data_IF_374349806965
#
_entry.id   IF_374349806965
#
_cell.length_a   1.000
_cell.length_b   1.000
_cell.length_c   1.000
_cell.angle_alpha   90.00
_cell.angle_beta   90.00
_cell.angle_gamma   90.00
#
_symmetry.space_group_name_H-M   'P 1'
#
loop_
_entity.id
_entity.type
_entity.pdbx_description
1 polymer ?
#
# COMPACT_ATOMS: atom_id res chain seq x y z
N UNK A 1 21.88 18.83 -0.01
CA UNK A 1 20.78 18.29 0.20
C UNK A 1 20.28 18.06 1.60
N UNK A 2 19.43 18.01 1.67
CA UNK A 2 18.21 18.39 2.91
C UNK A 2 18.46 17.57 3.61
N UNK A 3 18.60 17.26 4.98
CA UNK A 3 18.53 16.24 5.64
C UNK A 3 17.66 15.77 6.69
N UNK A 4 16.84 14.51 6.89
CA UNK A 4 15.98 14.16 7.10
C UNK A 4 16.20 14.84 8.54
N UNK A 5 14.99 14.81 9.11
CA UNK A 5 14.08 15.76 10.31
C UNK A 5 14.62 14.68 11.50
N UNK A 6 14.12 13.90 11.36
CA UNK A 6 14.51 12.18 12.06
C UNK A 6 15.07 11.19 10.81
N UNK A 7 15.52 9.69 11.91
CA UNK A 7 15.71 8.82 10.89
C UNK A 7 14.29 8.32 10.17
N UNK A 8 14.42 8.19 9.24
CA UNK A 8 13.53 7.61 7.88
C UNK A 8 12.98 5.97 8.16
N UNK A 9 13.74 5.28 9.14
CA UNK A 9 13.13 3.76 9.23
C UNK A 9 12.39 4.20 10.45
N UNK A 10 12.20 5.11 11.31
CA UNK A 10 11.24 5.12 12.30
C UNK A 10 10.22 5.39 12.03
N UNK A 11 9.48 6.46 11.21
CA UNK A 11 8.44 6.54 10.21
C UNK A 11 8.46 5.40 9.50
N UNK A 12 8.70 4.75 8.98
CA UNK A 12 8.30 3.47 8.06
C UNK A 12 8.03 2.23 9.37
N UNK A 13 8.49 2.17 10.25
CA UNK A 13 8.49 1.24 11.28
C UNK A 13 6.54 1.41 12.03
N UNK A 14 6.84 2.85 12.32
CA UNK A 14 5.80 3.94 12.47
C UNK A 14 4.49 3.32 11.54
N UNK A 15 5.05 3.72 9.92
CA UNK A 15 3.77 3.47 9.21
C UNK A 15 3.40 1.77 8.94
N UNK A 16 4.01 0.87 9.38
CA UNK A 16 4.03 -0.90 9.33
C UNK A 16 3.15 -0.77 10.21
N UNK A 17 3.14 -0.59 11.21
CA UNK A 17 2.51 -0.95 13.02
C UNK A 17 0.76 -0.06 12.18
N UNK A 18 1.05 0.74 11.98
CA UNK A 18 -0.63 1.87 11.33
C UNK A 18 -1.13 0.74 10.34
N UNK A 19 -0.67 0.42 9.06
CA UNK A 19 -1.42 -0.42 8.16
C UNK A 19 -1.84 -1.32 8.69
N UNK A 20 -0.54 -2.49 9.52
CA UNK A 20 -1.21 -3.71 9.98
C UNK A 20 -2.84 -3.62 10.19
N UNK A 21 -3.43 -2.29 11.11
CA UNK A 21 -5.01 -2.53 11.27
C UNK A 21 -5.87 -1.87 10.46
N UNK A 22 -5.43 -1.80 9.30
CA UNK A 22 -6.43 -1.07 8.23
C UNK A 22 -7.32 -2.46 7.68
N UNK A 23 -6.92 -3.91 7.89
CA UNK A 23 -7.69 -4.82 7.11
C UNK A 23 -8.40 -5.23 7.78
N UNK A 24 -8.07 -5.21 9.69
CA UNK A 24 -9.26 -5.26 10.35
C UNK A 24 -10.26 -4.15 10.46
N UNK A 25 -9.78 -3.13 10.50
CA UNK A 25 -10.78 -1.66 9.92
C UNK A 25 -11.79 -1.74 9.29
N UNK A 26 -11.12 -2.42 7.99
CA UNK A 26 -12.21 -2.81 7.33
C UNK A 26 -13.09 -3.87 7.68
N UNK A 27 -12.87 -4.87 8.11
CA UNK A 27 -13.57 -5.60 8.30
C UNK A 27 -15.02 -5.34 9.70
N UNK A 28 -14.63 -4.44 9.92
CA UNK A 28 -15.31 -3.74 11.53
C UNK A 28 -16.21 -3.15 10.51
N UNK A 29 -16.24 -2.85 9.30
CA UNK A 29 -17.17 -1.77 8.66
C UNK A 29 -17.79 -2.48 7.98
N UNK A 30 -18.25 -4.14 8.33
CA UNK A 30 -18.83 -4.86 7.60
C UNK A 30 -19.98 -4.75 6.66
N UNK A 31 -21.20 -3.83 7.32
CA UNK A 31 -22.36 -3.57 6.51
C UNK A 31 -21.64 -2.54 5.35
N UNK A 32 -20.73 -2.04 5.44
CA UNK A 32 -20.72 -0.92 4.46
C UNK A 32 -19.99 -1.66 2.88
N UNK A 33 -19.86 -0.78 1.78
CA UNK A 33 -19.18 -1.76 0.91
C UNK A 33 -17.76 -1.49 0.75
N UNK A 34 -17.35 -2.23 -0.04
CA UNK A 34 -15.68 -1.94 0.17
C UNK A 34 -15.21 -0.30 -0.43
N UNK A 35 -15.78 -0.15 -1.79
CA UNK A 35 -15.82 1.12 -2.17
C UNK A 35 -16.19 2.37 -1.70
N UNK A 36 -16.81 2.51 -0.06
CA UNK A 36 -17.64 3.61 0.35
C UNK A 36 -16.58 3.43 1.60
N UNK A 37 -15.51 2.30 1.97
CA UNK A 37 -14.80 2.53 2.97
C UNK A 37 -13.83 3.00 2.66
N UNK A 38 -13.71 2.38 1.43
CA UNK A 38 -12.31 3.34 0.53
C UNK A 38 -12.87 4.86 0.68
N UNK A 39 -13.74 5.21 0.39
CA UNK A 39 -14.13 6.46 0.04
C UNK A 39 -13.66 7.25 1.09
N UNK A 40 -14.69 7.31 2.07
CA UNK A 40 -14.44 7.78 3.39
C UNK A 40 -13.23 7.71 3.97
N UNK A 41 -12.65 7.01 4.06
CA UNK A 41 -11.12 6.96 3.98
C UNK A 41 -10.30 8.31 3.92
N UNK A 42 -10.54 7.98 2.69
CA UNK A 42 -9.74 9.32 1.94
C UNK A 42 -10.51 10.48 1.57
N UNK A 43 -11.89 10.99 1.95
CA UNK A 43 -12.48 11.92 1.83
C UNK A 43 -12.39 12.99 3.45
N UNK A 44 -11.57 11.98 4.32
CA UNK A 44 -12.03 12.56 5.78
C UNK A 44 -10.68 12.51 5.92
N UNK A 45 -9.52 12.20 5.21
CA UNK A 45 -7.61 12.44 5.18
C UNK A 45 -7.87 13.85 4.81
N UNK A 46 -8.53 13.85 3.24
CA UNK A 46 -8.91 15.30 2.34
C UNK A 46 -9.28 16.35 3.32
N UNK A 47 -10.82 16.16 3.51
CA UNK A 47 -11.36 17.62 4.81
C UNK A 47 -10.37 17.55 5.96
N UNK A 48 -9.56 16.80 6.89
CA UNK A 48 -8.49 17.36 7.90
C UNK A 48 -7.98 18.06 6.69
N UNK A 49 -7.12 17.80 5.54
CA UNK A 49 -5.88 18.03 5.02
C UNK A 49 -6.23 19.68 4.65
N UNK A 50 -7.32 20.18 4.35
CA UNK A 50 -7.93 21.48 3.66
C UNK A 50 -7.25 22.71 4.14
N UNK A 51 -7.44 22.95 5.59
CA UNK A 51 -7.16 23.71 6.42
C UNK A 51 -5.34 24.18 6.16
N UNK A 52 -4.53 23.50 6.39
CA UNK A 52 -3.30 23.11 5.85
C UNK A 52 -2.81 23.46 4.71
N UNK A 53 -3.76 22.70 3.67
CA UNK A 53 -3.41 23.47 2.48
C UNK A 53 -3.90 24.98 2.34
N UNK A 54 -5.13 25.17 2.60
CA UNK A 54 -4.89 26.80 2.20
C UNK A 54 -4.29 27.51 2.79
N UNK A 55 -4.13 27.47 4.13
CA UNK A 55 -2.81 28.34 5.10
C UNK A 55 -1.54 28.39 4.46
N UNK A 56 -0.87 27.00 3.83
CA UNK A 56 0.25 27.27 3.73
C UNK A 56 1.13 26.69 2.31
N UNK A 57 0.60 25.76 1.97
CA UNK A 57 0.37 25.10 0.50
C UNK A 57 -0.20 25.69 -0.34
N UNK A 58 -1.44 26.06 -0.80
CA UNK A 58 -1.85 27.04 -1.64
C UNK A 58 -1.08 27.11 -3.31
N UNK A 59 0.25 28.07 -2.78
CA UNK A 59 1.07 28.26 -3.61
C UNK A 59 2.28 27.15 -4.31
N UNK A 60 2.17 26.04 -3.15
CA UNK A 60 2.84 24.97 -4.48
C UNK A 60 1.44 24.46 -5.33
N UNK A 61 0.82 24.49 -4.59
CA UNK A 61 -0.74 23.77 -5.57
C UNK A 61 -0.63 24.51 -6.79
N UNK A 62 -0.68 25.80 -7.04
CA UNK A 62 -0.74 26.75 -8.29
C UNK A 62 0.69 26.33 -9.48
N UNK A 63 1.92 25.95 -8.80
CA UNK A 63 3.06 26.19 -9.72
C UNK A 63 3.53 25.03 -9.64
N UNK A 64 2.89 23.76 -9.60
CA UNK A 64 3.00 22.61 -10.39
C UNK A 64 2.81 21.94 -11.58
N UNK A 65 4.10 22.03 -12.07
CA UNK A 65 4.85 21.65 -13.53
C UNK A 65 3.30 20.83 -13.99
N UNK A 66 2.99 20.58 -14.87
CA UNK A 66 2.02 19.64 -16.44
C UNK A 66 2.35 18.32 -15.64
N UNK A 67 3.31 17.94 -15.98
CA UNK A 67 4.20 16.53 -15.93
C UNK A 67 3.69 15.69 -15.04
N UNK A 68 4.29 16.60 -13.43
CA UNK A 68 3.72 16.17 -11.72
C UNK A 68 2.81 16.50 -11.79
N UNK A 69 1.71 17.16 -12.31
CA UNK A 69 0.48 17.13 -11.81
C UNK A 69 -0.37 15.69 -12.86
N UNK A 70 -0.07 15.34 -14.29
CA UNK A 70 -0.24 14.06 -14.83
C UNK A 70 0.18 12.91 -13.61
N UNK A 71 1.59 12.69 -13.39
CA UNK A 71 1.93 12.02 -12.28
C UNK A 71 1.25 11.51 -10.90
N UNK A 72 0.88 12.88 -10.66
CA UNK A 72 0.15 12.79 -9.59
C UNK A 72 -1.44 12.54 -9.49
N UNK A 73 -1.85 12.39 -10.85
CA UNK A 73 -3.62 12.11 -11.07
C UNK A 73 -3.17 10.45 -11.25
N UNK A 74 -2.36 10.12 -12.06
CA UNK A 74 -1.65 9.02 -12.30
C UNK A 74 -1.47 8.06 -11.11
N UNK A 75 -1.29 8.35 -10.31
CA UNK A 75 -0.98 8.11 -8.60
C UNK A 75 -2.33 8.08 -7.82
N UNK A 76 -2.62 8.98 -8.04
CA UNK A 76 -3.99 8.89 -7.70
C UNK A 76 -5.59 8.09 -8.03
N UNK A 77 -5.46 7.72 -8.90
CA UNK A 77 -6.37 6.68 -10.14
C UNK A 77 -5.30 5.75 -9.33
N UNK A 78 -4.60 4.96 -9.59
CA UNK A 78 -3.75 3.75 -8.98
C UNK A 78 -4.16 3.38 -7.71
N UNK A 79 -3.96 4.66 -6.69
CA UNK A 79 -4.19 4.56 -5.08
C UNK A 79 -5.83 4.16 -5.27
N UNK A 80 -6.52 4.58 -5.93
CA UNK A 80 -7.97 4.29 -5.75
C UNK A 80 -8.33 2.97 -6.24
N UNK A 81 -8.00 2.26 -7.55
CA UNK A 81 -7.95 1.33 -8.13
C UNK A 81 -7.37 0.43 -6.95
N UNK A 82 -6.42 0.58 -6.28
CA UNK A 82 -5.96 -0.36 -5.19
C UNK A 82 -7.07 -0.41 -3.74
N UNK A 83 -7.47 0.49 -3.36
CA UNK A 83 -8.24 0.43 -2.62
C UNK A 83 -9.71 -0.52 -3.10
N UNK A 84 -9.88 -0.32 -3.99
CA UNK A 84 -11.31 -0.79 -4.45
C UNK A 84 -10.97 -2.52 -4.45
N UNK A 85 -9.66 -3.16 -5.42
CA UNK A 85 -9.31 -4.11 -5.21
C UNK A 85 -9.21 -4.84 -4.10
N UNK A 86 -8.19 -4.02 -3.66
CA UNK A 86 -7.84 -4.89 -1.26
C UNK A 86 -8.56 -4.72 -0.87
N UNK A 87 -9.71 -4.13 -0.69
CA UNK A 87 -11.11 -4.07 0.23
C UNK A 87 -11.50 -4.99 0.07
N UNK A 88 -12.37 -5.34 -1.49
CA UNK A 88 -13.22 -6.08 -1.84
C UNK A 88 -12.78 -7.98 -1.80
N UNK A 89 -11.04 -7.23 -2.09
CA UNK A 89 -10.32 -8.97 -1.39
C UNK A 89 -10.72 -9.40 -0.08
N UNK A 90 -11.11 -8.35 0.80
CA UNK A 90 -11.64 -8.33 2.32
C UNK A 90 -12.95 -9.78 2.02
N UNK A 91 -13.89 -9.20 1.51
CA UNK A 91 -15.30 -9.78 1.52
C UNK A 91 -15.14 -11.06 1.08
N UNK A 92 -13.71 -12.22 -0.04
CA UNK A 92 -13.96 -12.52 -0.47
C UNK A 92 -13.00 -13.93 0.10
N UNK A 93 -11.84 -13.65 1.04
CA UNK A 93 -10.76 -14.15 1.67
C UNK A 93 -10.72 -13.77 3.08
N UNK A 94 -9.91 -14.29 3.78
CA UNK A 94 -9.32 -13.83 5.18
C UNK A 94 -8.10 -12.56 4.92
N UNK A 95 -8.20 -12.30 6.42
CA UNK A 95 -7.69 -10.99 6.81
C UNK A 95 -5.84 -11.46 6.53
N UNK A 96 -5.77 -12.75 6.90
CA UNK A 96 -4.21 -13.15 6.81
C UNK A 96 -3.59 -12.89 4.80
N UNK A 97 -4.98 -14.22 4.69
CA UNK A 97 -4.60 -13.98 2.90
C UNK A 97 -4.89 -13.32 2.09
N UNK A 98 -5.75 -12.20 2.34
CA UNK A 98 -5.39 -10.43 1.65
C UNK A 98 -4.27 -9.68 1.98
N UNK A 99 -3.77 -9.81 3.43
CA UNK A 99 -2.54 -9.20 3.49
C UNK A 99 -1.43 -9.45 3.22
N UNK A 100 -1.43 -11.00 3.42
CA UNK A 100 0.17 -11.38 2.44
C UNK A 100 0.21 -11.16 0.78
N UNK A 101 -0.87 -11.80 0.58
CA UNK A 101 -1.05 -11.60 -0.84
C UNK A 101 -0.50 -9.87 -1.59
N UNK A 102 -1.38 -8.77 -0.66
CA UNK A 102 -1.03 -7.81 -1.25
C UNK A 102 0.67 -7.05 -0.84
N UNK A 103 0.78 -7.47 -0.23
CA UNK A 103 2.19 -7.21 0.40
C UNK A 103 3.63 -7.67 -0.42
N UNK A 104 2.83 -8.41 -1.72
CA UNK A 104 4.28 -9.38 -2.35
C UNK A 104 4.35 -7.89 -3.68
N UNK A 105 3.66 -6.50 -3.25
CA UNK A 105 4.43 -5.69 -3.83
C UNK A 105 5.54 -5.20 -3.83
N UNK A 106 6.47 -5.84 -3.75
CA UNK A 106 7.98 -5.93 -3.77
C UNK A 106 8.42 -6.51 -5.09
N UNK A 107 7.55 -7.49 -5.29
CA UNK A 107 8.08 -8.28 -6.55
C UNK A 107 7.95 -7.25 -7.63
N UNK A 108 6.16 -6.73 -7.50
CA UNK A 108 5.81 -6.04 -8.80
C UNK A 108 6.80 -4.76 -9.02
N UNK A 109 7.38 -4.62 -7.85
CA UNK A 109 8.09 -2.97 -8.07
C UNK A 109 9.09 -3.38 -8.82
N UNK A 110 9.65 -4.70 -8.48
CA UNK A 110 11.24 -4.94 -9.22
C UNK A 110 11.02 -5.67 -10.71
N UNK A 111 9.96 -6.25 -10.80
CA UNK A 111 9.17 -6.50 -12.30
C UNK A 111 8.83 -4.85 -13.28
N UNK A 112 8.58 -3.52 -11.97
CA UNK A 112 8.69 -2.72 -12.91
C UNK A 112 10.11 -1.52 -13.21
N UNK A 113 11.04 -1.98 -12.66
CA UNK A 113 11.93 -1.74 -12.66
C UNK A 113 12.78 -2.57 -14.18
N UNK A 114 12.65 -2.96 -13.68
CA UNK A 114 13.21 -4.30 -14.92
C UNK A 114 12.80 -3.37 -16.44
N UNK A 115 11.58 -3.57 -16.65
CA UNK A 115 10.52 -2.95 -17.41
C UNK A 115 10.98 -1.73 -17.93
N UNK A 116 11.12 -0.86 -17.09
CA UNK A 116 11.61 0.82 -17.39
C UNK A 116 12.62 0.81 -16.83
N UNK A 117 13.75 -0.08 -16.26
CA UNK A 117 15.33 0.52 -16.10
C UNK A 117 16.07 -0.53 -16.86
N UNK A 118 15.31 -1.32 -17.25
CA UNK A 118 16.40 -2.90 -17.87
C UNK A 118 17.38 -3.57 -16.87
N UNK A 119 16.88 -3.17 -15.80
CA UNK A 119 17.73 -3.59 -14.44
C UNK A 119 17.54 -5.38 -14.59
N UNK A 120 18.71 -6.02 -14.68
CA UNK A 120 18.65 -7.07 -14.53
C UNK A 120 18.78 -8.36 -13.56
N UNK A 121 17.88 -9.26 -13.21
CA UNK A 121 17.30 -10.14 -12.49
C UNK A 121 18.40 -10.96 -11.56
N UNK A 122 19.13 -11.35 -10.47
CA UNK A 122 19.80 -12.03 -9.97
C UNK A 122 19.00 -13.53 -10.18
N UNK A 123 19.93 -14.73 -10.05
CA UNK A 123 19.64 -15.88 -10.22
C UNK A 123 18.90 -16.20 -9.02
N UNK A 124 19.07 -15.34 -7.76
CA UNK A 124 18.68 -15.08 -6.46
C UNK A 124 17.55 -14.45 -6.24
N UNK A 125 17.28 -13.75 -7.02
CA UNK A 125 16.52 -12.97 -7.22
C UNK A 125 14.90 -13.52 -7.63
N UNK A 126 15.18 -14.61 -9.18
CA UNK A 126 14.55 -15.29 -9.10
C UNK A 126 14.29 -16.36 -8.59
N UNK A 127 15.07 -17.34 -7.81
CA UNK A 127 14.48 -18.07 -6.79
C UNK A 127 13.56 -17.33 -5.49
N UNK A 128 13.91 -16.28 -5.04
CA UNK A 128 13.57 -15.58 -4.27
C UNK A 128 11.75 -15.09 -4.45
N UNK A 129 11.98 -15.12 -5.96
CA UNK A 129 10.37 -14.61 -6.40
C UNK A 129 9.65 -15.54 -6.53
N UNK A 130 10.44 -17.18 -7.11
CA UNK A 130 9.73 -18.33 -6.63
C UNK A 130 8.70 -18.73 -5.67
N UNK A 131 9.87 -18.84 -4.61
CA UNK A 131 9.48 -19.24 -3.75
C UNK A 131 8.60 -18.50 -2.68
N UNK A 132 8.40 -16.98 -3.38
CA UNK A 132 7.10 -16.26 -2.90
C UNK A 132 6.16 -16.74 -3.81
N UNK A 133 6.26 -17.00 -4.78
CA UNK A 133 4.59 -17.27 -5.80
C UNK A 133 4.41 -18.93 -5.11
N UNK A 134 5.09 -19.38 -4.91
CA UNK A 134 4.94 -21.02 -4.02
C UNK A 134 4.36 -20.89 -3.02
N UNK A 135 4.75 -20.04 -2.13
CA UNK A 135 3.89 -19.76 -0.50
C UNK A 135 2.94 -19.13 -1.25
N UNK A 136 2.12 -18.21 -1.85
CA UNK A 136 1.02 -17.62 -2.44
C UNK A 136 0.04 -18.67 -2.83
N UNK A 137 0.90 -19.98 -3.47
CA UNK A 137 -0.17 -20.81 -3.83
C UNK A 137 -0.38 -21.77 -3.18
N UNK A 138 0.28 -21.94 -1.87
CA UNK A 138 -0.18 -22.90 -0.65
C UNK A 138 -1.52 -21.98 -0.02
N UNK A 139 -1.56 -20.81 -0.05
CA UNK A 139 -2.70 -19.66 0.80
C UNK A 139 -3.47 -20.37 0.54
N UNK A 140 -3.60 -19.78 -1.46
CA UNK A 140 -4.72 -19.59 -2.00
C UNK A 140 -5.64 -20.86 -2.71
N UNK A 141 -4.57 -22.32 -2.53
CA UNK A 141 -5.39 -23.69 -2.24
C UNK A 141 -5.76 -23.66 -1.13
N UNK A 142 -5.21 -23.37 -0.13
CA UNK A 142 -6.08 -23.64 1.16
C UNK A 142 -7.39 -22.83 1.38
N UNK A 143 -7.16 -22.02 1.14
CA UNK A 143 -8.76 -20.63 0.85
C UNK A 143 -9.26 -21.49 -0.08
N UNK A 144 -9.12 -21.71 -0.80
CA UNK A 144 -9.91 -22.44 -2.06
C UNK A 144 -11.03 -23.92 -1.66
N UNK A 145 -10.14 -24.52 -0.88
CA UNK A 145 -10.48 -25.90 0.18
C UNK A 145 -11.75 -25.48 1.10
N UNK A 146 -11.64 -24.12 1.48
CA UNK A 146 -12.72 -23.40 2.31
C UNK A 146 -14.02 -22.70 1.88
N UNK A 147 -13.94 -21.83 0.96
CA UNK A 147 -14.69 -21.21 -0.28
C UNK A 147 -14.03 -20.96 -1.34
N UNK A 148 -14.83 -21.40 -2.81
CA UNK A 148 -14.26 -21.68 -4.00
C UNK A 148 -13.93 -19.80 -4.51
N UNK A 149 -15.27 -19.16 -3.49
CA UNK A 149 -15.08 -17.51 -3.72
C UNK A 149 -13.84 -16.84 -3.36
N UNK A 150 -12.70 -17.46 -2.32
CA UNK A 150 -11.76 -17.10 -2.00
C UNK A 150 -10.46 -16.77 -2.70
N UNK A 151 -10.34 -17.90 -3.99
CA UNK A 151 -9.74 -17.47 -5.05
C UNK A 151 -9.64 -16.27 -5.33
N UNK A 152 -10.97 -15.77 -6.05
CA UNK A 152 -11.39 -14.34 -5.96
C UNK A 152 -10.74 -13.37 -5.68
N UNK A 153 -10.67 -13.20 -4.31
CA UNK A 153 -10.18 -12.51 -3.07
C UNK A 153 -8.89 -12.48 -3.30
N UNK A 154 -8.13 -13.10 -3.37
CA UNK A 154 -6.89 -13.18 -3.86
C UNK A 154 -6.07 -12.96 -4.99
N UNK A 155 -6.74 -13.04 -5.76
CA UNK A 155 -6.78 -12.06 -7.16
C UNK A 155 -6.83 -10.65 -7.10
N UNK A 156 -7.73 -10.67 -6.61
CA UNK A 156 -7.94 -8.66 -6.30
C UNK A 156 -7.22 -8.75 -5.46
N UNK A 157 -6.72 -9.06 -4.15
CA UNK A 157 -5.37 -8.69 -3.38
C UNK A 157 -4.14 -8.18 -4.25
N UNK A 158 -3.50 -9.25 -5.03
CA UNK A 158 -2.77 -9.51 -6.32
C UNK A 158 -2.58 -8.44 -7.01
N UNK A 159 -3.94 -7.92 -7.84
CA UNK A 159 -3.71 -7.05 -8.23
C UNK A 159 -4.13 -5.27 -8.01
N UNK A 160 -4.38 -5.44 -6.82
CA UNK A 160 -4.06 -4.19 -5.76
C UNK A 160 -2.88 -4.03 -5.59
N UNK A 161 -1.60 -5.09 -5.03
CA UNK A 161 -0.13 -5.11 -4.83
C UNK A 161 0.07 -4.56 -6.44
N UNK A 162 -0.17 -5.05 -7.64
CA UNK A 162 -0.04 -4.03 -8.32
C UNK A 162 -0.14 -2.79 -8.78
N UNK A 163 -1.49 -2.42 -8.27
CA UNK A 163 -1.61 -0.81 -7.99
C UNK A 163 -1.06 -0.33 -6.91
N UNK A 164 -0.67 -0.49 -5.94
CA UNK A 164 -0.18 0.11 -4.56
C UNK A 164 1.22 0.04 -5.14
N UNK A 165 2.20 -0.31 -6.06
CA UNK A 165 3.49 -0.74 -6.61
C UNK A 165 3.56 0.70 -7.49
N UNK A 166 2.64 0.69 -8.72
CA UNK A 166 2.27 2.07 -9.39
C UNK A 166 2.53 3.29 -8.57
N UNK A 167 1.46 3.23 -7.60
CA UNK A 167 0.96 4.57 -6.63
C UNK A 167 2.96 5.00 -6.30
N UNK A 168 2.97 4.05 -5.75
CA UNK A 168 4.84 4.30 -4.80
C UNK A 168 5.81 4.52 -5.75
N UNK A 169 5.93 3.70 -6.80
CA UNK A 169 6.59 4.32 -7.92
C UNK A 169 6.70 5.81 -8.24
N UNK A 170 5.73 5.93 -8.68
CA UNK A 170 4.87 7.52 -9.30
C UNK A 170 5.23 8.91 -8.05
N UNK A 171 5.15 8.07 -6.50
CA UNK A 171 5.18 8.90 -5.67
C UNK A 171 6.89 9.22 -5.12
N UNK A 172 7.82 8.10 -5.57
CA UNK A 172 8.99 8.01 -5.48
C UNK A 172 9.61 9.51 -6.17
N UNK A 173 9.19 9.49 -7.50
CA UNK A 173 9.82 10.53 -7.94
C UNK A 173 9.06 12.12 -8.14
N UNK A 174 7.74 11.83 -7.67
CA UNK A 174 7.08 13.25 -7.44
C UNK A 174 7.28 13.69 -6.20
N UNK A 175 7.86 12.70 -4.94
CA UNK A 175 8.33 13.48 -3.77
C UNK A 175 9.96 14.30 -3.98
N UNK A 176 10.73 14.29 -4.96
CA UNK A 176 11.56 14.70 -4.85
C UNK A 176 11.46 16.35 -5.07
N UNK A 177 10.64 17.00 -6.27
CA UNK A 177 9.90 17.82 -6.40
C UNK A 177 8.97 18.62 -5.86
N UNK A 178 8.01 17.97 -5.12
CA UNK A 178 6.82 18.61 -4.34
C UNK A 178 7.19 17.94 -2.62
N UNK A 179 6.55 18.82 -2.02
CA UNK A 179 5.98 18.68 -0.71
C UNK A 179 5.24 17.55 0.00
N UNK A 180 4.77 17.30 1.17
CA UNK A 180 4.69 16.02 1.73
C UNK A 180 3.23 16.24 1.21
N UNK A 181 2.45 17.41 2.04
CA UNK A 181 0.84 17.81 1.96
C UNK A 181 0.59 18.33 0.81
N UNK A 182 1.34 18.81 -0.26
CA UNK A 182 1.01 18.84 -1.51
C UNK A 182 0.99 17.64 -2.42
N UNK A 183 1.79 16.56 -2.18
CA UNK A 183 1.82 15.19 -3.30
C UNK A 183 0.33 14.88 -2.11
N UNK A 184 0.05 14.03 -1.21
CA UNK A 184 -0.78 13.49 -0.58
C UNK A 184 -2.19 13.89 -0.62
N UNK A 185 -2.16 15.46 -0.70
CA UNK A 185 -3.28 16.48 -0.84
C UNK A 185 -4.02 15.90 -2.46
N UNK A 186 -3.12 15.53 -3.25
CA UNK A 186 -3.47 15.80 -4.59
C UNK A 186 -3.72 14.11 -5.09
N UNK A 187 -3.19 13.19 -5.04
CA UNK A 187 -3.05 12.26 -4.49
C UNK A 187 -4.65 11.14 -4.07
N UNK A 188 -4.60 12.42 -2.45
CA UNK A 188 -5.85 11.80 -2.13
C UNK A 188 -7.44 12.37 -2.90
N UNK A 189 -7.22 13.59 -3.13
CA UNK A 189 -8.22 14.36 -3.95
C UNK A 189 -8.89 13.77 -4.97
N UNK A 190 -8.19 13.13 -6.03
CA UNK A 190 -8.27 12.10 -7.24
C UNK A 190 -8.54 11.39 -6.85
N UNK A 191 -8.10 9.76 -6.00
CA UNK A 191 -8.81 8.48 -5.29
C UNK A 191 -9.98 9.44 -4.89
N UNK A 192 -10.58 10.17 -4.28
CA UNK A 192 -11.90 10.29 -3.31
C UNK A 192 -12.47 10.53 -4.28
N UNK A 193 -12.22 11.44 -5.22
CA UNK A 193 -13.26 11.87 -6.19
C UNK A 193 -13.27 10.28 -7.52
N UNK A 194 -12.24 9.89 -8.06
CA UNK A 194 -12.50 8.37 -8.70
C UNK A 194 -13.52 7.40 -7.63
N UNK A 195 -13.15 7.40 -6.41
CA UNK A 195 -14.28 6.39 -5.73
C UNK A 195 -15.74 7.25 -5.54
N UNK A 196 -16.08 8.64 -5.43
CA UNK A 196 -17.39 9.04 -5.59
C UNK A 196 -18.00 8.39 -7.02
N UNK A 197 -17.53 8.43 -8.00
CA UNK A 197 -17.24 7.87 -9.25
C UNK A 197 -17.80 6.77 -9.54
N UNK A 198 -16.43 5.48 -9.15
CA UNK A 198 -16.95 4.47 -8.70
C UNK A 198 -18.58 3.95 -7.78
N UNK A 199 -18.80 4.28 -6.60
CA UNK A 199 -19.66 4.73 -6.11
C UNK A 199 -21.02 4.80 -6.65
N UNK A 200 -21.05 5.75 -7.42
CA UNK A 200 -22.14 6.29 -8.00
C UNK A 200 -22.69 5.46 -8.89
N UNK A 201 -21.47 5.00 -10.02
CA UNK A 201 -21.88 4.13 -11.06
C UNK A 201 -22.25 2.55 -10.18
N UNK A 202 -21.70 2.03 -9.67
CA UNK A 202 -22.46 0.76 -8.60
C UNK A 202 -23.82 0.98 -7.59
N UNK A 203 -24.11 2.17 -7.81
CA UNK A 203 -25.60 2.81 -7.19
C UNK A 203 -25.31 2.46 -5.43
N UNK A 204 -24.03 2.24 -5.00
CA UNK A 204 -23.88 2.21 -3.62
C UNK A 204 -24.32 3.65 -2.54
N UNK A 205 -25.04 2.81 -1.73
CA UNK A 205 -25.22 4.01 -0.73
C UNK A 205 -24.38 4.52 0.10
N UNK A 206 -24.22 6.25 -0.06
CA UNK A 206 -23.29 7.09 0.76
C UNK A 206 -23.83 6.71 2.27
N UNK A 207 -24.80 7.28 2.31
CA UNK A 207 -25.42 7.52 3.88
C UNK A 207 -26.15 6.01 4.46
N UNK A 208 -26.74 5.73 5.63
CA UNK A 208 -27.09 5.06 6.35
C UNK A 208 -26.57 3.52 7.08
N UNK A 209 -25.45 3.80 7.32
CA UNK A 209 -24.34 2.93 8.04
C UNK A 209 -24.71 3.18 9.59
N UNK A 210 -24.58 2.31 10.51
CA UNK A 210 -24.33 2.76 11.93
C UNK A 210 -23.19 3.44 12.16
N UNK A 211 -23.16 4.13 13.21
CA UNK A 211 -22.57 5.24 13.95
C UNK A 211 -21.21 4.73 14.48
N UNK A 212 -21.02 3.37 14.39
CA UNK A 212 -19.71 2.83 14.80
C UNK A 212 -18.92 2.76 13.52
N UNK A 213 -19.60 3.08 12.28
CA UNK A 213 -18.87 2.40 11.05
C UNK A 213 -17.92 4.04 10.90
N UNK A 214 -19.02 4.98 11.68
CA UNK A 214 -18.14 6.41 10.71
C UNK A 214 -16.99 6.43 11.82
N UNK A 215 -16.79 6.26 12.93
CA UNK A 215 -15.58 6.06 13.84
C UNK A 215 -14.74 5.02 13.03
N UNK A 216 -14.90 4.00 12.68
CA UNK A 216 -14.10 2.95 11.66
C UNK A 216 -13.67 3.99 10.82
N UNK A 217 -14.24 4.49 9.66
CA UNK A 217 -14.03 5.46 8.54
C UNK A 217 -12.63 6.23 9.20
N UNK A 218 -13.65 7.40 10.43
CA UNK A 218 -12.30 8.19 10.59
C UNK A 218 -11.07 7.71 11.33
N UNK A 219 -10.86 6.21 12.08
CA UNK A 219 -9.79 5.55 12.17
C UNK A 219 -9.13 5.14 10.94
N UNK A 220 -9.38 4.63 10.01
CA UNK A 220 -9.27 4.63 9.03
C UNK A 220 -8.40 5.54 8.24
N UNK A 221 -8.39 6.65 8.46
CA UNK A 221 -7.98 8.11 8.20
C UNK A 221 -7.09 8.43 8.67
N UNK A 222 -6.86 8.74 10.12
CA UNK A 222 -6.39 8.85 11.12
C UNK A 222 -5.12 7.97 11.09
N UNK A 223 -5.18 6.34 11.20
CA UNK A 223 -4.13 5.57 11.82
C UNK A 223 -3.22 4.95 10.39
N UNK A 224 -3.88 4.21 9.74
CA UNK A 224 -3.04 4.07 8.37
C UNK A 224 -3.09 4.68 7.37
N UNK A 225 -4.25 5.70 7.10
CA UNK A 225 -3.95 6.90 6.17
C UNK A 225 -2.60 7.56 6.61
N UNK A 226 -2.64 8.72 7.54
CA UNK A 226 -2.02 9.61 8.16
C UNK A 226 -0.45 8.95 8.72
N UNK A 227 -0.88 7.74 9.81
CA UNK A 227 0.29 7.51 10.10
C UNK A 227 1.09 6.54 9.44
N UNK A 228 0.44 5.79 8.98
CA UNK A 228 0.81 4.93 7.48
C UNK A 228 1.14 5.14 6.28
N UNK A 229 0.18 5.41 5.37
CA UNK A 229 0.54 6.00 3.68
C UNK A 229 1.32 7.36 4.02
N UNK A 230 1.03 7.91 4.54
CA UNK A 230 1.59 9.82 4.49
C UNK A 230 3.06 9.92 4.94
N UNK A 231 2.94 8.51 6.74
CA UNK A 231 4.56 8.21 6.40
C UNK A 231 5.49 7.89 5.38
N UNK A 232 5.19 6.89 4.87
CA UNK A 232 5.48 6.05 3.96
C UNK A 232 5.82 7.27 2.46
N UNK A 233 4.68 7.48 1.99
CA UNK A 233 5.17 9.45 1.23
C UNK A 233 6.35 10.24 1.79
N UNK A 234 6.19 10.81 3.40
CA UNK A 234 7.10 11.42 3.80
C UNK A 234 8.43 10.64 3.24
N UNK A 235 8.53 9.08 3.41
CA UNK A 235 9.83 8.58 4.06
C UNK A 235 9.86 8.01 2.09
N UNK A 236 9.63 8.31 1.22
CA UNK A 236 10.19 8.37 -0.36
C UNK A 236 10.65 9.80 -0.39
N UNK A 237 10.93 10.46 0.16
CA UNK A 237 12.19 11.20 0.09
C UNK A 237 13.53 11.31 0.32
N UNK A 238 13.49 10.15 1.00
CA UNK A 238 15.18 9.80 1.96
C UNK A 238 15.20 8.68 1.58
N UNK A 239 14.18 7.48 0.93
CA UNK A 239 14.44 6.18 1.04
C UNK A 239 14.06 5.71 -0.60
N UNK A 240 14.12 4.55 -1.18
CA UNK A 240 13.99 4.71 -2.30
C UNK A 240 12.19 3.61 -1.70
N UNK A 241 11.58 3.77 -3.17
CA UNK A 241 9.90 3.07 -2.80
C UNK A 241 10.12 1.29 -2.56
N UNK A 242 10.99 0.53 -2.87
CA UNK A 242 11.67 -0.53 -2.61
C UNK A 242 11.69 -0.76 -1.29
N UNK A 243 12.39 0.35 -0.47
CA UNK A 243 12.83 0.17 0.66
C UNK A 243 11.90 0.40 1.90
N UNK A 244 10.40 1.19 1.25
CA UNK A 244 9.53 0.89 1.82
C UNK A 244 8.57 -0.31 1.75
N UNK A 245 8.26 -0.79 0.62
CA UNK A 245 8.00 -2.16 0.22
C UNK A 245 8.53 -3.35 1.13
N UNK A 246 9.62 -3.31 1.27
CA UNK A 246 10.33 -4.38 2.41
C UNK A 246 10.02 -4.43 3.53
N UNK A 247 9.45 -2.97 4.28
CA UNK A 247 8.95 -3.09 5.78
C UNK A 247 7.57 -3.33 5.61
N UNK A 248 7.18 -2.91 4.67
CA UNK A 248 5.32 -3.41 4.22
C UNK A 248 5.25 -5.00 4.40
N UNK A 249 6.22 -5.93 3.94
CA UNK A 249 6.10 -7.68 4.54
C UNK A 249 5.88 -7.54 6.03
N UNK A 250 6.15 -6.66 6.72
CA UNK A 250 6.05 -6.90 7.94
C UNK A 250 4.35 -6.47 8.35
N UNK A 251 3.75 -6.03 7.71
CA UNK A 251 2.02 -5.86 7.55
C UNK A 251 1.56 -7.17 7.84
N UNK A 252 1.51 -8.08 7.07
CA UNK A 252 0.54 -9.36 7.31
C UNK A 252 0.43 -10.22 9.05
N UNK A 253 1.84 -10.19 9.94
CA UNK A 253 2.20 -10.38 11.07
C UNK A 253 1.06 -9.88 12.13
N UNK A 254 1.33 -8.19 11.99
CA UNK A 254 0.51 -7.58 12.72
C UNK A 254 -1.04 -7.21 12.03
N UNK A 255 -1.32 -7.75 10.71
CA UNK A 255 -2.97 -7.59 10.74
C UNK A 255 -3.12 -8.86 11.08
N UNK A 256 -2.67 -10.26 10.65
CA UNK A 256 -3.24 -11.76 11.58
C UNK A 256 -3.15 -11.57 13.54
N UNK A 257 -2.44 -11.30 13.62
CA UNK A 257 -2.43 -10.96 15.29
C UNK A 257 -4.15 -9.91 15.72
N UNK A 258 -3.98 -8.89 15.22
CA UNK A 258 -4.82 -8.20 15.09
C UNK A 258 -6.42 -8.53 14.68
N UNK A 259 -6.44 -9.68 13.51
CA UNK A 259 -7.71 -10.07 13.27
C UNK A 259 -8.04 -11.42 14.32
N UNK A 260 -6.94 -12.16 14.37
CA UNK A 260 -7.06 -13.06 15.79
C UNK A 260 -8.10 -12.49 17.40
N UNK A 261 -7.18 -11.52 17.77
CA UNK A 261 -8.17 -10.89 18.92
C UNK A 261 -9.28 -9.88 18.38
N UNK A 262 -9.51 -9.40 17.81
CA UNK A 262 -10.37 -8.43 17.50
C UNK A 262 -11.59 -9.17 16.98
N UNK A 263 -10.99 -10.19 15.63
CA UNK A 263 -12.61 -10.64 14.63
C UNK A 263 -12.64 -11.90 15.25
N UNK A 264 -11.79 -12.18 15.98
CA UNK A 264 -11.88 -13.63 16.48
C UNK A 264 -11.73 -14.55 15.45
N UNK A 265 -10.97 -14.26 14.12
CA UNK A 265 -10.85 -15.54 12.66
C UNK A 265 -9.23 -16.17 13.52
N UNK A 266 -9.80 -17.18 12.81
CA UNK A 266 -9.17 -18.50 12.86
C UNK A 266 -8.07 -18.43 11.67
N UNK A 267 -6.52 -18.73 12.22
CA UNK A 267 -5.39 -18.59 11.26
C UNK A 267 -5.82 -20.16 10.98
N UNK A 268 -5.00 -20.49 8.99
CA UNK A 268 -5.31 -22.05 9.12
C UNK A 268 -3.85 -22.22 9.14
N UNK A 269 -4.01 -23.87 8.96
CA UNK A 269 -1.85 -24.11 8.52
C UNK A 269 -1.69 -23.81 7.11
N UNK A 270 -2.99 -23.78 5.98
CA UNK A 270 -2.21 -22.85 4.82
C UNK A 270 -1.61 -21.64 4.94
N UNK A 271 -2.27 -21.16 5.56
CA UNK A 271 -1.84 -19.72 6.35
C UNK A 271 -0.84 -19.45 6.99
N UNK A 272 -0.41 -19.83 7.74
CA UNK A 272 0.49 -19.84 8.70
C UNK A 272 1.74 -21.15 7.66
N UNK A 273 1.71 -21.59 7.11
CA UNK A 273 2.71 -22.28 6.13
C UNK A 273 3.05 -21.05 4.89
N UNK A 274 2.15 -21.30 3.71
CA UNK A 274 1.66 -20.39 2.74
C UNK A 274 2.69 -19.20 3.24
N UNK A 275 2.00 -18.10 3.95
CA UNK A 275 2.53 -16.79 4.58
C UNK A 275 3.92 -16.62 4.79
N UNK A 276 4.74 -17.81 6.01
CA UNK A 276 5.84 -17.88 6.00
C UNK A 276 6.66 -18.26 5.03
N UNK A 277 6.38 -19.16 3.92
CA UNK A 277 7.03 -18.63 2.67
C UNK A 277 7.30 -17.31 2.27
N UNK A 278 5.80 -16.95 2.28
CA UNK A 278 5.61 -15.94 1.18
C UNK A 278 6.63 -14.82 1.76
N UNK A 279 6.75 -14.64 3.30
CA UNK A 279 7.48 -13.79 3.89
C UNK A 279 8.93 -14.50 3.90
N UNK A 280 9.52 -15.50 4.28
CA UNK A 280 11.15 -15.76 3.53
C UNK A 280 11.20 -15.26 2.21
N UNK A 281 10.29 -15.94 1.42
CA UNK A 281 10.97 -15.33 0.05
C UNK A 281 10.79 -14.07 -0.31
N UNK A 282 10.05 -13.51 0.24
CA UNK A 282 9.89 -11.95 -0.15
C UNK A 282 11.35 -11.16 1.20
N UNK A 283 11.91 -11.77 1.52
CA UNK A 283 13.09 -10.97 3.28
C UNK A 283 14.37 -11.80 1.95
N UNK A 284 14.12 -13.19 1.62
CA UNK A 284 15.66 -13.37 1.02
C UNK A 284 15.40 -12.66 -0.88
N UNK A 285 14.36 -11.41 -1.17
CA UNK A 285 14.57 -11.01 -2.14
C UNK A 285 14.91 -9.87 -2.09
N UNK A 286 14.79 -9.62 -0.83
CA UNK A 286 15.20 -7.91 -0.36
C UNK A 286 16.73 -8.25 -0.12
N UNK A 287 17.60 -8.96 0.63
CA UNK A 287 18.54 -9.31 0.59
C UNK A 287 19.78 -10.06 -0.98
N UNK A 288 18.76 -10.15 -1.52
CA UNK A 288 19.61 -10.68 -2.86
C UNK A 288 19.50 -9.33 -3.86
N UNK A 289 19.03 -8.37 -3.39
CA UNK A 289 18.89 -7.21 -4.34
C UNK A 289 19.75 -6.39 -3.70
N UNK A 290 19.53 -5.80 -2.18
CA UNK A 290 20.60 -5.24 -1.33
C UNK A 290 21.83 -5.19 -2.00
N UNK A 291 22.75 -6.57 -2.38
CA UNK A 291 23.80 -6.62 -2.39
C UNK A 291 24.60 -6.24 -3.85
N UNK A 292 23.74 -5.65 -4.32
CA UNK A 292 24.17 -5.10 -5.87
C UNK A 292 24.16 -3.67 -5.92
N UNK A 293 24.30 -2.55 -4.28
CA UNK A 293 24.28 -1.15 -4.44
C UNK A 293 25.34 -1.31 -4.20
N UNK A 294 26.43 -1.76 -4.40
CA UNK A 294 27.97 -0.78 -4.21
C UNK A 294 28.00 0.06 -4.86
N UNK A 295 27.68 1.18 -4.61
CA UNK A 295 27.71 2.61 -4.83
C UNK A 295 29.02 3.10 -5.67
N UNK A 296 29.08 2.73 -6.90
CA UNK A 296 30.68 3.33 -7.65
C UNK A 296 30.46 4.35 -7.11
N UNK A 297 30.99 5.38 -6.06
CA UNK A 297 31.55 6.20 -5.67
C UNK A 297 32.29 6.90 -6.99
N UNK A 298 32.35 7.70 -7.60
CA UNK A 298 32.97 8.19 -8.95
C UNK A 298 33.77 9.12 -8.54
N UNK A 299 35.63 8.35 -8.51
CA UNK A 299 36.70 8.66 -8.14
C UNK A 299 36.44 9.87 -9.19
N UNK A 300 36.95 10.96 -7.73
CA UNK A 300 36.88 13.03 -8.32
C UNK A 300 38.19 12.46 -9.09
N UNK A 301 38.38 13.31 -10.25
CA UNK A 301 39.58 13.44 -11.11
C UNK A 301 39.89 14.51 -10.50
N UNK A 302 41.10 13.93 -9.98
CA UNK A 302 42.12 14.90 -9.32
C UNK A 302 43.10 15.43 -10.62
N UNK A 303 42.62 16.90 -10.86
CA UNK A 303 43.49 17.73 -12.18
C UNK A 303 44.96 17.10 -13.02
#
# INVERSE_FOLDING_TARGET
MRIPPFNPYIAITIGVVAVSTSAVLVKLADQAPAGIIALYRLLFAVLIMIPFIWMKYIDELKHISKKNWILSVLAGLSLAIHFILWFESLNYTSVASSTVLVTMQPIFAFIGTYFLFGERFSPGTIISLIIALLGSIIISWGDFQISGSALFGDMLALLGAVSVTVYFLLGQELRKNLSLMTYTFIVYSVSTLALVAYNVLLQNPFIGFPVSHWYVFLGLAIIPTFLGHSLFNWALKWVSSSTISMAIVFEPVGAAILAYWILSENITWSQVLGGSIVIFGLLLFILSTSRKTTVTIAKKVSK
#
